data_IF_146170519500
#
_entry.id   IF_146170519500
#
_cell.length_a   1.000
_cell.length_b   1.000
_cell.length_c   1.000
_cell.angle_alpha   90.00
_cell.angle_beta   90.00
_cell.angle_gamma   90.00
#
_symmetry.space_group_name_H-M   'P 1'
#
loop_
_entity.id
_entity.type
_entity.pdbx_description
1 polymer ?
#
# COMPACT_ATOMS: atom_id res chain seq x y z
N UNK A 1 -1.10 1.13 -28.52
CA UNK A 1 0.07 1.93 -27.63
C UNK A 1 0.26 0.79 -26.94
N UNK A 2 1.65 0.55 -26.10
CA UNK A 2 2.28 -0.20 -25.80
C UNK A 2 2.51 1.10 -23.90
N UNK A 3 1.75 0.23 -23.20
CA UNK A 3 1.35 1.11 -21.45
C UNK A 3 2.81 0.49 -21.13
N UNK A 4 3.85 1.49 -20.99
CA UNK A 4 4.70 1.23 -20.39
C UNK A 4 4.67 1.33 -18.42
N UNK A 5 5.07 0.39 -18.03
CA UNK A 5 5.02 0.27 -16.73
C UNK A 5 6.42 0.60 -15.97
N UNK A 6 6.69 1.55 -15.01
CA UNK A 6 7.91 1.62 -14.40
C UNK A 6 7.27 1.78 -12.96
N UNK A 7 8.54 0.88 -12.52
CA UNK A 7 8.46 0.26 -10.97
C UNK A 7 9.96 1.24 -10.52
N UNK A 8 9.80 1.38 -9.48
CA UNK A 8 10.21 2.35 -8.35
C UNK A 8 10.45 2.00 -6.74
N UNK A 9 11.69 1.08 -6.64
CA UNK A 9 11.67 0.98 -5.24
C UNK A 9 12.63 1.58 -3.88
N UNK A 10 12.01 2.17 -3.45
CA UNK A 10 12.46 3.00 -2.41
C UNK A 10 13.57 2.36 -1.05
N UNK A 11 12.71 1.99 -0.11
CA UNK A 11 12.99 0.91 0.93
C UNK A 11 12.28 0.08 1.43
N UNK A 12 12.84 -1.28 2.03
CA UNK A 12 11.61 -1.39 3.00
C UNK A 12 10.28 -2.33 2.37
N UNK A 13 9.01 -1.91 2.32
CA UNK A 13 7.43 -2.59 1.72
C UNK A 13 7.43 -0.94 0.78
N UNK A 14 7.92 0.23 0.58
CA UNK A 14 8.03 1.23 -0.12
C UNK A 14 8.03 1.36 -1.58
N UNK A 15 7.70 1.16 -2.66
CA UNK A 15 7.37 1.51 -3.96
C UNK A 15 6.85 2.37 -4.68
N UNK A 16 6.71 2.85 -5.91
CA UNK A 16 5.61 3.34 -6.56
C UNK A 16 5.55 2.69 -7.93
N UNK A 17 4.48 2.74 -8.64
CA UNK A 17 4.33 1.73 -9.57
C UNK A 17 3.67 3.38 -10.74
N UNK A 18 4.12 3.91 -12.21
CA UNK A 18 3.85 4.50 -13.03
C UNK A 18 3.15 3.84 -14.53
N UNK A 19 2.37 4.01 -14.18
CA UNK A 19 1.17 3.20 -15.57
C UNK A 19 0.50 4.62 -16.40
N UNK A 20 0.88 5.05 -17.34
CA UNK A 20 0.24 5.84 -18.05
C UNK A 20 0.46 7.44 -17.90
N UNK A 21 -0.53 8.18 -17.03
CA UNK A 21 -0.76 8.98 -16.29
C UNK A 21 -0.99 8.82 -15.01
N UNK A 22 -1.04 7.43 -14.26
CA UNK A 22 -1.37 7.65 -12.92
C UNK A 22 -0.10 6.63 -11.91
N UNK A 23 -0.34 7.33 -11.15
CA UNK A 23 1.34 7.31 -10.09
C UNK A 23 0.65 6.59 -8.83
N UNK A 24 1.10 5.02 -8.51
CA UNK A 24 0.45 4.32 -7.29
C UNK A 24 1.71 4.21 -6.37
N UNK A 25 1.04 4.69 -5.42
CA UNK A 25 2.54 4.34 -4.44
C UNK A 25 2.01 3.87 -3.05
N UNK A 26 2.74 2.89 -3.26
CA UNK A 26 2.51 1.84 -1.62
C UNK A 26 3.22 1.73 -0.33
N UNK A 27 3.36 1.74 0.35
CA UNK A 27 3.83 1.27 1.85
C UNK A 27 4.58 2.63 2.36
N UNK A 28 4.02 4.09 2.00
CA UNK A 28 5.50 5.02 2.25
C UNK A 28 5.12 5.36 3.64
N UNK A 29 6.55 5.62 4.42
CA UNK A 29 6.88 5.79 5.65
C UNK A 29 8.12 6.44 5.80
N UNK A 30 7.78 7.15 6.82
CA UNK A 30 9.44 8.20 7.27
C UNK A 30 9.45 7.43 8.46
N UNK A 31 10.64 6.79 8.74
CA UNK A 31 10.99 6.60 10.03
C UNK A 31 11.36 8.05 11.15
N UNK A 32 10.78 7.87 12.28
CA UNK A 32 11.35 9.32 12.59
C UNK A 32 12.92 9.33 13.27
N UNK A 33 13.27 7.96 13.04
CA UNK A 33 14.95 7.82 13.67
C UNK A 33 16.07 7.47 12.80
N UNK A 34 15.41 7.64 11.69
CA UNK A 34 16.57 7.46 10.36
C UNK A 34 16.76 8.79 9.38
N UNK A 35 18.01 9.18 9.94
CA UNK A 35 18.02 10.61 8.62
C UNK A 35 18.54 10.04 7.79
N UNK A 36 18.60 8.73 7.85
CA UNK A 36 18.96 7.93 6.16
C UNK A 36 18.90 7.17 5.58
N UNK A 37 17.02 7.84 5.25
CA UNK A 37 16.35 7.38 4.37
C UNK A 37 17.11 7.73 2.94
N UNK A 38 17.68 7.27 2.13
CA UNK A 38 18.35 7.32 0.72
C UNK A 38 17.29 8.33 -0.17
N UNK A 39 16.27 7.93 -0.35
CA UNK A 39 15.45 8.91 -1.13
C UNK A 39 13.94 9.00 -0.55
N UNK A 40 13.65 10.25 -0.32
CA UNK A 40 12.65 11.07 0.06
C UNK A 40 11.63 11.20 -1.31
N UNK A 41 10.54 10.92 -1.48
CA UNK A 41 9.05 11.03 -2.07
C UNK A 41 9.06 12.43 -2.23
N UNK A 42 9.28 13.51 -3.04
CA UNK A 42 9.08 14.37 -3.46
C UNK A 42 8.40 15.23 -3.87
N UNK A 43 8.02 16.46 -4.38
CA UNK A 43 7.09 17.35 -5.47
C UNK A 43 7.55 17.05 -6.79
N UNK A 44 8.50 16.81 -6.95
CA UNK A 44 9.28 16.52 -8.44
C UNK A 44 8.38 14.89 -9.08
N UNK A 45 8.53 13.88 -8.12
CA UNK A 45 8.24 12.71 -8.15
C UNK A 45 6.48 12.31 -8.58
N UNK A 46 5.89 13.51 -8.56
CA UNK A 46 4.54 13.74 -8.42
C UNK A 46 3.78 14.81 -10.15
N UNK A 47 5.11 14.91 -11.03
CA UNK A 47 5.13 16.01 -11.45
C UNK A 47 4.39 15.14 -12.75
N UNK A 48 3.73 15.59 -13.43
CA UNK A 48 2.91 15.07 -14.80
C UNK A 48 2.51 14.08 -14.83
N UNK A 49 2.16 13.74 -13.54
CA UNK A 49 0.54 12.57 -13.10
C UNK A 49 -0.28 13.27 -12.81
N UNK A 50 -1.73 12.76 -13.56
CA UNK A 50 -3.02 13.21 -13.45
C UNK A 50 -3.80 12.23 -12.41
N UNK A 51 -3.52 11.35 -11.71
CA UNK A 51 -4.48 10.27 -10.56
C UNK A 51 -2.89 9.82 -10.13
N UNK A 52 -2.80 10.68 -8.77
CA UNK A 52 -1.87 10.05 -7.75
C UNK A 52 -2.59 9.16 -6.05
N UNK A 53 -2.34 7.49 -6.30
CA UNK A 53 -3.24 6.87 -5.38
C UNK A 53 -1.96 6.38 -4.44
N UNK A 54 -2.36 6.69 -2.90
CA UNK A 54 -1.45 6.27 -1.94
C UNK A 54 -2.27 5.29 -1.40
N UNK A 55 -1.29 3.92 -0.63
CA UNK A 55 -1.94 2.92 -0.19
C UNK A 55 -1.29 2.33 0.98
N UNK A 56 -1.79 2.10 2.06
CA UNK A 56 -1.34 2.05 3.21
C UNK A 56 -2.03 0.94 3.94
N UNK A 57 -1.62 -0.66 3.39
CA UNK A 57 -2.02 -1.73 3.80
C UNK A 57 -2.55 -2.03 5.65
N UNK A 58 -1.64 -1.32 5.66
CA UNK A 58 -1.75 -1.48 7.45
C UNK A 58 -1.25 -0.18 8.07
N UNK A 59 -1.49 0.45 9.74
CA UNK A 59 -1.49 1.35 9.99
C UNK A 59 -0.41 1.11 11.22
N UNK A 60 1.14 0.55 10.62
CA UNK A 60 1.75 0.24 11.60
C UNK A 60 3.26 1.37 10.77
N UNK A 61 4.29 1.47 11.68
CA UNK A 61 5.52 2.00 11.20
C UNK A 61 6.02 1.76 9.77
N UNK A 62 5.93 0.48 9.45
CA UNK A 62 6.20 0.02 8.44
C UNK A 62 5.59 0.27 7.41
N UNK A 63 4.30 0.84 7.67
CA UNK A 63 3.63 0.89 6.06
C UNK A 63 3.29 2.75 5.87
N UNK A 64 3.18 3.09 7.34
CA UNK A 64 2.12 3.92 7.03
C UNK A 64 2.75 5.67 8.27
N UNK A 65 2.95 6.63 7.53
CA UNK A 65 3.49 7.54 8.50
C UNK A 65 2.18 8.70 8.05
N UNK A 66 2.10 9.80 9.18
CA UNK A 66 1.10 10.90 8.63
C UNK A 66 1.74 12.31 7.91
N UNK A 67 3.38 12.00 7.82
CA UNK A 67 4.50 12.53 6.15
C UNK A 67 2.99 13.01 5.39
N UNK A 68 3.05 11.86 4.48
CA UNK A 68 1.93 11.56 3.72
C UNK A 68 0.52 12.62 3.11
N UNK A 69 0.42 13.64 4.35
CA UNK A 69 -0.45 14.35 4.22
C UNK A 69 -0.08 15.81 4.39
N UNK A 70 1.67 16.13 4.12
CA UNK A 70 2.34 17.07 3.92
C UNK A 70 2.41 17.32 2.62
N UNK A 71 2.24 16.28 2.18
CA UNK A 71 2.35 16.78 0.10
C UNK A 71 1.44 17.63 -0.34
N UNK A 72 1.72 18.49 -1.40
CA UNK A 72 1.63 19.64 -1.38
C UNK A 72 -0.37 19.41 -2.30
N UNK A 73 -1.00 20.01 -1.22
CA UNK A 73 -2.68 19.85 -2.20
C UNK A 73 -2.77 20.28 -3.41
N UNK A 74 -1.79 20.88 -4.38
CA UNK A 74 -1.80 21.19 -5.60
C UNK A 74 -2.01 19.89 -6.46
N UNK A 75 -1.01 18.72 -5.79
CA UNK A 75 -1.36 17.12 -6.69
C UNK A 75 -2.88 16.46 -6.61
N UNK A 76 -3.27 15.72 -7.70
CA UNK A 76 -4.29 14.86 -7.72
C UNK A 76 -4.27 13.86 -6.94
N UNK A 77 -3.74 14.47 -5.26
CA UNK A 77 -3.29 12.57 -4.45
C UNK A 77 -4.78 12.57 -3.71
N UNK A 78 -5.23 11.04 -3.92
CA UNK A 78 -5.85 9.94 -2.96
C UNK A 78 -5.16 9.08 -1.85
N UNK A 79 -5.88 8.96 -0.97
CA UNK A 79 -5.41 7.98 0.17
C UNK A 79 -5.95 7.01 0.18
N UNK A 80 -5.54 5.84 0.16
CA UNK A 80 -6.47 4.46 0.41
C UNK A 80 -5.65 3.88 1.45
N UNK A 81 -6.50 3.94 2.69
CA UNK A 81 -5.64 3.59 3.96
C UNK A 81 -6.58 2.11 4.59
N UNK A 82 -5.70 1.55 5.68
CA UNK A 82 -6.41 0.53 6.82
C UNK A 82 -7.28 1.55 7.28
N UNK A 83 -8.48 0.45 7.76
CA UNK A 83 -9.15 1.33 8.78
C UNK A 83 -8.59 1.99 10.04
N UNK A 84 -7.67 0.92 10.40
CA UNK A 84 -6.82 1.84 11.58
C UNK A 84 -6.51 2.91 11.71
N UNK A 85 -6.23 3.34 10.40
CA UNK A 85 -5.57 4.93 9.78
C UNK A 85 -6.48 6.08 10.48
N UNK A 86 -7.88 5.74 10.79
CA UNK A 86 -9.11 6.52 11.14
C UNK A 86 -8.99 7.89 11.91
N UNK A 87 -7.93 7.52 13.17
CA UNK A 87 -7.70 7.98 13.72
C UNK A 87 -6.68 9.32 14.25
N UNK A 88 -5.82 8.72 13.34
CA UNK A 88 -3.99 9.13 12.43
C UNK A 88 -4.39 9.95 11.48
N UNK A 89 -5.21 9.94 10.46
CA UNK A 89 -5.29 10.58 9.22
C UNK A 89 -6.39 11.81 9.29
N UNK A 90 -5.94 12.94 8.69
CA UNK A 90 -6.95 14.03 8.65
C UNK A 90 -8.71 13.90 8.30
N UNK A 91 -9.73 14.40 8.09
CA UNK A 91 -11.24 14.36 7.48
C UNK A 91 -11.02 15.17 6.43
N UNK A 92 -10.44 14.43 5.03
CA UNK A 92 -10.47 15.27 3.64
C UNK A 92 -11.27 14.32 2.79
N UNK A 93 -11.99 14.73 1.64
CA UNK A 93 -12.92 14.44 0.90
C UNK A 93 -11.88 12.90 -0.11
N UNK A 94 -10.72 13.19 0.03
CA UNK A 94 -9.95 12.22 -0.56
C UNK A 94 -9.20 11.31 -0.34
N UNK A 95 -9.42 11.36 1.23
CA UNK A 95 -9.08 10.08 2.26
C UNK A 95 -10.13 8.80 2.42
N UNK A 96 -9.73 7.28 1.91
CA UNK A 96 -10.38 5.95 1.73
C UNK A 96 -10.19 5.29 3.09
N UNK A 97 -11.17 4.79 3.57
CA UNK A 97 -10.56 3.96 4.73
C UNK A 97 -11.35 3.00 4.63
N UNK A 98 -10.35 1.44 4.07
CA UNK A 98 -10.81 0.49 4.09
C UNK A 98 -10.77 -0.83 4.82
N UNK A 99 -11.20 -1.92 4.44
CA UNK A 99 -11.56 -3.17 5.30
C UNK A 99 -11.37 -4.22 4.06
N UNK A 100 -10.77 -5.40 4.56
CA UNK A 100 -11.26 -6.67 3.40
C UNK A 100 -12.71 -6.76 3.30
N UNK A 101 -12.72 -7.22 1.92
CA UNK A 101 -13.57 -7.36 1.10
C UNK A 101 -13.97 -6.19 0.29
N UNK A 102 -13.84 -4.64 0.46
CA UNK A 102 -13.88 -3.41 0.06
C UNK A 102 -13.74 -4.00 -1.57
N UNK A 103 -14.68 -2.99 -2.22
CA UNK A 103 -13.54 -2.85 -3.83
C UNK A 103 -14.38 -1.39 -4.02
N UNK A 104 -13.37 -0.69 -4.28
CA UNK A 104 -13.10 1.22 -4.38
C UNK A 104 -12.34 1.57 -5.79
N UNK A 105 -12.91 2.27 -6.31
CA UNK A 105 -12.84 3.04 -7.79
C UNK A 105 -12.33 4.53 -7.61
N UNK A 106 -10.97 5.03 -7.51
CA UNK A 106 -10.64 6.22 -8.44
C UNK A 106 -10.10 6.41 -9.04
N UNK A 107 -11.01 7.57 -10.03
CA UNK A 107 -10.79 7.39 -11.57
C UNK A 107 -9.92 6.38 -12.12
N UNK A 108 -9.11 6.06 -12.75
CA UNK A 108 -9.40 4.81 -13.68
C UNK A 108 -8.34 3.36 -12.73
N UNK A 109 -8.46 3.45 -11.45
CA UNK A 109 -8.31 3.03 -10.78
C UNK A 109 -8.76 1.79 -9.89
N UNK A 110 -9.24 0.95 -10.36
CA UNK A 110 -10.17 -0.61 -9.54
C UNK A 110 -9.42 -0.81 -8.12
N UNK A 111 -9.59 -1.35 -7.44
CA UNK A 111 -9.07 -1.37 -6.01
C UNK A 111 -9.95 -2.68 -5.36
N UNK A 112 -9.30 -3.77 -5.40
CA UNK A 112 -10.05 -4.93 -4.33
C UNK A 112 -9.22 -4.92 -3.36
N UNK A 113 -9.89 -5.33 -2.42
CA UNK A 113 -8.86 -4.99 -0.78
C UNK A 113 -9.22 -6.73 -0.25
N UNK A 114 -8.18 -7.24 -0.40
CA UNK A 114 -8.12 -8.80 0.44
C UNK A 114 -7.06 -8.61 1.74
N UNK A 115 -7.54 -10.01 2.20
CA UNK A 115 -7.06 -10.54 3.40
C UNK A 115 -4.96 -10.43 3.34
N UNK A 116 -4.85 -9.84 4.61
CA UNK A 116 -3.32 -10.31 4.68
C UNK A 116 -3.34 -11.05 5.80
N UNK A 117 -3.82 -11.98 6.31
CA UNK A 117 -3.34 -13.35 6.73
C UNK A 117 -3.79 -12.89 8.54
N UNK A 118 -4.53 -11.61 8.93
CA UNK A 118 -5.19 -11.24 9.62
C UNK A 118 -4.06 -9.53 10.24
N UNK A 119 -3.18 -9.44 9.71
CA UNK A 119 -2.94 -8.38 10.22
C UNK A 119 -2.82 -7.37 8.63
N UNK A 120 -3.36 -6.44 8.81
CA UNK A 120 -3.87 -5.62 7.71
C UNK A 120 -4.02 -5.76 6.31
N UNK A 121 -4.58 -5.19 5.40
CA UNK A 121 -4.73 -6.15 4.32
C UNK A 121 -4.02 -5.71 2.97
N UNK A 122 -4.15 -6.29 1.97
CA UNK A 122 -3.35 -6.39 0.45
C UNK A 122 -4.38 -5.63 -0.31
N UNK A 123 -3.91 -5.39 -1.61
CA UNK A 123 -4.09 -4.36 -2.66
C UNK A 123 -4.45 -5.37 -3.88
N UNK A 124 -4.98 -5.72 -4.30
CA UNK A 124 -5.09 -5.61 -5.74
C UNK A 124 -6.09 -4.43 -6.68
N UNK A 125 -4.49 -4.04 -7.48
CA UNK A 125 -5.17 -2.77 -8.02
C UNK A 125 -5.26 -2.88 -9.52
N UNK A 126 -5.83 -2.57 -10.28
CA UNK A 126 -6.27 -2.66 -11.69
C UNK A 126 -6.20 -0.84 -12.66
N UNK A 127 -5.27 -0.86 -13.04
CA UNK A 127 -5.18 0.78 -14.19
C UNK A 127 -5.14 0.24 -15.62
N UNK A 128 -5.31 1.09 -16.35
CA UNK A 128 -5.22 0.83 -17.87
C UNK A 128 -4.71 -0.82 -18.16
N UNK A 129 -5.50 -1.43 -18.00
CA UNK A 129 -5.31 -3.03 -17.65
C UNK A 129 -3.95 -4.12 -17.45
N UNK A 130 -3.56 -2.92 -16.44
CA UNK A 130 -2.67 -3.36 -15.91
C UNK A 130 -3.20 -3.68 -14.41
N UNK A 131 -2.38 -5.17 -13.81
CA UNK A 131 -2.63 -5.56 -12.40
C UNK A 131 -1.60 -5.39 -11.41
N UNK A 132 -1.59 -4.43 -10.56
CA UNK A 132 -0.70 -4.83 -9.32
C UNK A 132 -1.46 -5.14 -8.04
N UNK A 133 -0.50 -6.33 -7.64
CA UNK A 133 -0.34 -6.53 -6.46
C UNK A 133 0.53 -6.26 -5.17
N UNK A 134 -0.11 -5.87 -3.97
CA UNK A 134 0.15 -5.50 -2.99
C UNK A 134 0.31 -6.28 -1.70
N UNK A 135 1.09 -6.82 -1.30
CA UNK A 135 1.03 -8.29 -0.39
C UNK A 135 0.61 -7.56 1.20
N UNK A 136 0.98 -6.30 0.96
CA UNK A 136 1.01 -5.55 2.65
C UNK A 136 2.36 -7.10 3.47
N UNK A 137 1.81 -7.39 4.28
CA UNK A 137 2.40 -8.26 5.11
C UNK A 137 1.69 -9.72 5.26
N UNK A 138 0.98 -10.30 4.18
CA UNK A 138 0.72 -11.41 3.70
C UNK A 138 1.97 -11.98 3.04
N UNK A 139 2.37 -13.21 4.37
CA UNK A 139 3.51 -14.02 4.09
C UNK A 139 3.23 -15.45 4.14
N UNK A 140 4.08 -16.32 3.59
CA UNK A 140 3.65 -17.91 3.87
C UNK A 140 5.24 -18.32 4.02
N UNK A 141 6.36 -17.78 4.97
CA UNK A 141 7.13 -17.94 5.80
C UNK A 141 7.60 -18.30 7.11
N UNK A 142 8.13 -19.48 7.56
CA UNK A 142 8.39 -19.40 8.50
C UNK A 142 9.70 -20.19 8.76
N UNK A 143 10.45 -19.84 9.51
CA UNK A 143 12.03 -20.38 9.76
C UNK A 143 12.01 -21.69 11.30
N UNK A 144 11.87 -23.03 10.14
CA UNK A 144 11.32 -24.22 10.90
C UNK A 144 12.41 -24.42 12.35
N UNK A 145 13.64 -23.66 12.27
CA UNK A 145 14.62 -23.59 13.52
C UNK A 145 14.21 -22.81 14.47
N UNK A 146 13.50 -21.62 14.30
CA UNK A 146 12.87 -20.52 14.75
C UNK A 146 11.70 -20.42 15.53
N UNK A 147 10.85 -21.45 14.61
CA UNK A 147 9.03 -20.68 14.87
C UNK A 147 8.87 -22.33 15.30
N UNK A 148 8.25 -22.47 16.86
CA UNK A 148 7.68 -23.96 16.92
C UNK A 148 6.56 -24.45 16.23
N UNK A 149 6.57 -25.80 16.03
CA UNK A 149 5.71 -26.26 14.64
C UNK A 149 3.84 -26.01 15.13
N UNK A 150 3.57 -25.94 16.27
CA UNK A 150 2.34 -25.53 16.84
C UNK A 150 2.54 -23.86 16.19
N UNK A 151 3.12 -23.26 16.08
CA UNK A 151 2.85 -21.75 15.67
C UNK A 151 2.83 -22.22 14.37
N UNK A 152 3.63 -22.42 13.31
CA UNK A 152 3.78 -22.69 12.10
C UNK A 152 2.18 -23.05 11.46
N UNK A 153 1.61 -24.02 11.92
CA UNK A 153 0.49 -24.63 11.64
C UNK A 153 -0.75 -22.89 11.59
N UNK A 154 -0.50 -22.26 12.82
CA UNK A 154 -1.39 -21.53 12.95
C UNK A 154 -1.09 -20.16 11.52
N UNK A 155 0.34 -19.98 11.71
CA UNK A 155 0.74 -19.49 10.45
C UNK A 155 0.29 -19.24 9.36
N UNK A 156 0.26 -21.22 9.11
CA UNK A 156 -0.91 -21.53 7.58
C UNK A 156 -1.39 -21.37 7.63
N UNK A 157 -2.39 -21.58 8.25
CA UNK A 157 -3.93 -21.32 8.49
C UNK A 157 -4.40 -20.10 8.28
N UNK A 158 -3.48 -19.27 9.15
CA UNK A 158 -4.05 -17.43 8.42
C UNK A 158 -3.91 -17.66 6.94
N UNK A 159 -3.01 -17.93 6.56
CA UNK A 159 -2.39 -17.53 5.02
C UNK A 159 -3.33 -18.21 4.28
N UNK A 160 -3.79 -19.59 4.62
CA UNK A 160 -4.57 -20.40 3.53
C UNK A 160 -6.03 -19.63 3.49
N UNK A 161 -6.60 -19.18 4.65
CA UNK A 161 -7.86 -19.09 4.50
C UNK A 161 -7.68 -17.09 3.81
N UNK A 162 -6.74 -16.05 3.95
CA UNK A 162 -6.66 -15.56 3.63
C UNK A 162 -6.02 -15.10 2.05
N UNK A 163 -5.91 -16.05 1.41
CA UNK A 163 -6.02 -16.05 -0.36
C UNK A 163 -6.82 -17.04 -0.70
N UNK A 164 -7.88 -17.62 0.10
CA UNK A 164 -9.21 -18.21 -0.50
C UNK A 164 -9.99 -17.70 -0.17
N UNK A 165 -10.29 -16.19 0.34
CA UNK A 165 -11.49 -15.43 -0.07
C UNK A 165 -11.24 -14.44 -1.33
#
# INVERSE_FOLDING_TARGET
MRNFVAITYFYGSTFAVAIGKTLLIFSYHEKEQEELLPVKINDRDFSGFNNIVVFSPHAVAEHFSNVIFTWKKSFPISYVLHEEARDRAPDMPNVHFVREGNHISIADVNIKVTSAAGEGVSFLVESHGISVFHAGDLNLWHWRDETPPTEIIGLEEKFYNAVAS
#
